data_IF_688875920106
#
_entry.id   IF_688875920106
#
_cell.length_a   1.000
_cell.length_b   1.000
_cell.length_c   1.000
_cell.angle_alpha   90.00
_cell.angle_beta   90.00
_cell.angle_gamma   90.00
#
_symmetry.space_group_name_H-M   'P 1'
#
loop_
_entity.id
_entity.type
_entity.pdbx_description
1 polymer ?
#
# COMPACT_ATOMS: atom_id res chain seq x y z
N UNK A 1 26.24 4.16 -2.75
CA UNK A 1 25.90 2.68 -2.71
C UNK A 1 25.73 2.03 -4.26
N UNK A 2 25.84 1.01 -4.33
CA UNK A 2 25.98 0.22 -5.28
C UNK A 2 24.34 -0.04 -5.77
N UNK A 3 23.34 -0.36 -6.57
CA UNK A 3 22.09 0.24 -7.00
C UNK A 3 21.66 -0.89 -6.83
N UNK A 4 22.26 -2.33 -6.76
CA UNK A 4 21.65 -3.30 -6.70
C UNK A 4 21.46 -3.49 -4.38
N UNK A 5 22.41 -3.11 -3.46
CA UNK A 5 22.50 -2.55 -2.28
C UNK A 5 21.24 -2.10 -2.49
N UNK A 6 20.53 -0.52 -2.76
CA UNK A 6 19.90 0.07 -2.99
C UNK A 6 18.67 -0.62 -3.56
N UNK A 7 18.10 -1.24 -4.14
CA UNK A 7 17.33 -2.19 -4.51
C UNK A 7 16.86 -3.01 -3.56
N UNK A 8 17.87 -3.60 -3.05
CA UNK A 8 17.79 -5.08 -1.75
C UNK A 8 17.17 -3.90 -0.44
N UNK A 9 17.57 -2.85 -0.26
CA UNK A 9 17.42 -2.44 1.32
C UNK A 9 16.02 -1.56 1.14
N UNK A 10 15.25 -1.00 -0.21
CA UNK A 10 13.95 -0.67 -0.73
C UNK A 10 12.95 -2.05 -0.34
N UNK A 11 13.51 -3.00 -1.23
CA UNK A 11 12.36 -4.12 -1.27
C UNK A 11 12.31 -5.09 0.40
N UNK A 12 13.53 -4.60 0.87
CA UNK A 12 13.66 -5.34 2.58
C UNK A 12 12.08 -4.41 3.23
N UNK A 13 12.75 -3.35 3.37
CA UNK A 13 11.72 -1.79 3.81
C UNK A 13 10.36 -2.03 3.17
N UNK A 14 10.24 -2.26 2.10
CA UNK A 14 8.89 -2.34 1.44
C UNK A 14 7.96 -3.86 1.94
N UNK A 15 9.09 -4.98 2.07
CA UNK A 15 8.55 -6.07 2.31
C UNK A 15 7.97 -6.11 4.11
N UNK A 16 8.14 -5.49 5.07
CA UNK A 16 8.65 -5.40 6.00
C UNK A 16 7.08 -4.49 6.40
N UNK A 17 7.27 -3.13 5.72
CA UNK A 17 5.96 -2.30 6.39
C UNK A 17 4.32 -2.92 5.69
N UNK A 18 4.80 -4.03 4.29
CA UNK A 18 3.95 -4.79 3.82
C UNK A 18 3.11 -5.95 5.35
N UNK A 19 4.41 -6.40 5.50
CA UNK A 19 3.90 -7.57 6.38
C UNK A 19 3.40 -6.45 7.97
N UNK A 20 3.64 -5.96 8.09
CA UNK A 20 2.96 -4.22 9.35
C UNK A 20 1.87 -4.12 9.04
N UNK A 21 1.24 -3.78 7.84
CA UNK A 21 0.08 -4.07 7.07
C UNK A 21 -0.94 -5.02 6.97
N UNK A 22 -0.34 -6.68 6.61
CA UNK A 22 -1.16 -7.15 7.06
C UNK A 22 -1.54 -7.34 8.46
N UNK A 23 -0.87 -7.43 9.05
CA UNK A 23 -0.85 -8.03 10.92
C UNK A 23 -2.01 -6.87 10.80
N UNK A 24 -1.73 -5.73 10.68
CA UNK A 24 -2.79 -5.11 11.16
C UNK A 24 -4.09 -4.61 10.64
N UNK A 25 -4.45 -5.00 9.60
CA UNK A 25 -5.98 -5.63 8.96
C UNK A 25 -6.12 -6.79 9.88
N UNK A 26 -5.37 -8.04 9.96
CA UNK A 26 -5.73 -9.22 10.55
C UNK A 26 -6.39 -8.65 12.23
N UNK A 27 -5.44 -7.69 12.69
CA UNK A 27 -5.71 -7.38 14.16
C UNK A 27 -7.14 -6.99 13.87
N UNK A 28 -7.07 -6.08 13.46
CA UNK A 28 -8.64 -4.98 12.95
C UNK A 28 -10.02 -5.76 13.17
N UNK A 29 -9.27 -7.04 11.83
CA UNK A 29 -10.36 -7.86 11.29
C UNK A 29 -10.92 -9.05 12.34
N UNK A 30 -9.49 -9.75 12.97
CA UNK A 30 -9.86 -10.61 14.14
C UNK A 30 -10.08 -10.53 15.59
N UNK A 31 -9.47 -8.94 16.19
CA UNK A 31 -9.47 -9.44 17.15
C UNK A 31 -9.67 -7.94 17.91
N UNK A 32 -10.09 -6.90 17.32
CA UNK A 32 -10.76 -6.06 17.18
C UNK A 32 -12.09 -5.72 16.32
N UNK A 33 -12.98 -6.55 15.74
CA UNK A 33 -14.31 -6.63 15.26
C UNK A 33 -15.11 -5.40 15.25
N UNK A 34 -15.70 -4.74 14.42
CA UNK A 34 -16.65 -3.53 14.46
C UNK A 34 -17.68 -3.59 16.06
N UNK A 35 -18.23 -3.19 16.60
CA UNK A 35 -19.16 -3.11 17.21
C UNK A 35 -20.12 -3.52 17.09
N UNK A 36 -21.04 -3.11 15.49
CA UNK A 36 -22.06 -3.93 15.16
C UNK A 36 -22.67 -5.15 15.23
N UNK A 37 -21.46 -6.01 14.99
CA UNK A 37 -21.97 -7.67 15.22
C UNK A 37 -21.50 -8.32 16.09
N UNK A 38 -21.19 -7.68 17.66
CA UNK A 38 -20.41 -8.31 18.91
C UNK A 38 -21.88 -9.62 19.21
N UNK A 39 -21.64 -10.94 19.04
CA UNK A 39 -21.75 -11.87 19.69
C UNK A 39 -20.73 -12.75 19.91
N UNK A 40 -19.35 -12.01 20.12
CA UNK A 40 -18.12 -12.53 21.29
C UNK A 40 -18.13 -11.56 22.47
N UNK A 41 -17.46 -12.57 23.24
CA UNK A 41 -16.80 -11.84 24.80
C UNK A 41 -15.84 -10.69 24.55
N UNK A 42 -16.72 -9.45 24.84
CA UNK A 42 -15.81 -8.32 24.77
C UNK A 42 -16.58 -7.16 24.13
N UNK A 43 -17.81 -7.00 23.95
CA UNK A 43 -18.60 -5.73 23.64
C UNK A 43 -19.82 -5.54 23.97
N UNK A 44 -19.87 -5.14 25.46
CA UNK A 44 -21.37 -4.46 25.49
C UNK A 44 -21.34 -3.54 24.95
N UNK A 45 -22.66 -2.70 24.73
CA UNK A 45 -22.26 -1.11 24.32
C UNK A 45 -22.20 -0.26 24.78
N UNK A 46 -21.46 -0.40 25.90
CA UNK A 46 -21.10 0.33 26.87
C UNK A 46 -19.08 -0.10 27.64
N UNK A 47 -18.92 -0.95 26.39
CA UNK A 47 -17.48 -1.46 26.40
C UNK A 47 -16.91 -1.57 25.06
N UNK A 48 -15.84 -0.74 24.64
CA UNK A 48 -14.95 -1.04 23.43
C UNK A 48 -13.76 -2.14 23.77
N UNK A 49 -13.62 -2.96 22.60
CA UNK A 49 -12.23 -4.01 22.74
C UNK A 49 -10.98 -3.07 22.35
N UNK A 50 -10.32 -3.34 23.24
CA UNK A 50 -8.63 -2.69 23.15
C UNK A 50 -7.48 -3.90 23.22
N UNK A 51 -6.68 -3.69 22.38
CA UNK A 51 -5.57 -4.22 22.37
C UNK A 51 -4.11 -3.65 22.78
N UNK A 52 -3.10 -3.92 23.89
CA UNK A 52 -2.35 -3.54 24.35
C UNK A 52 -2.52 -1.66 24.52
N UNK A 53 -3.90 -1.44 24.88
CA UNK A 53 -4.29 -0.40 25.20
C UNK A 53 -4.86 0.81 24.40
N UNK A 54 -5.08 0.45 22.91
CA UNK A 54 -5.35 0.94 21.98
C UNK A 54 -6.80 0.09 21.33
N UNK A 55 -7.70 0.83 20.81
CA UNK A 55 -8.99 0.65 19.88
C UNK A 55 -8.60 0.52 18.66
N UNK A 56 -9.60 -0.21 18.25
CA UNK A 56 -9.72 -0.37 16.60
C UNK A 56 -9.63 1.08 15.58
N UNK A 57 -9.88 2.44 16.26
CA UNK A 57 -9.86 3.18 15.31
C UNK A 57 -8.43 4.05 15.82
N UNK A 58 -8.04 3.63 16.38
CA UNK A 58 -6.04 3.56 16.50
C UNK A 58 -5.30 2.82 15.93
N UNK A 59 -5.73 1.24 15.79
CA UNK A 59 -5.31 0.52 14.80
C UNK A 59 -5.42 0.85 13.46
N UNK A 60 -6.55 1.14 13.66
CA UNK A 60 -7.19 2.13 11.91
C UNK A 60 -6.42 3.00 11.38
N UNK A 61 -5.77 3.90 12.47
CA UNK A 61 -4.96 5.33 12.06
C UNK A 61 -3.54 4.37 11.71
N UNK A 62 -3.03 3.27 12.76
CA UNK A 62 -1.91 2.73 12.12
C UNK A 62 -1.79 2.22 10.74
N UNK A 63 -2.93 1.17 10.42
CA UNK A 63 -3.18 0.72 9.09
C UNK A 63 -3.26 1.52 7.96
N UNK A 64 -3.67 2.79 8.16
CA UNK A 64 -3.99 3.82 7.02
C UNK A 64 -2.85 4.22 7.01
N UNK A 65 -1.75 4.80 7.60
CA UNK A 65 -0.38 5.41 7.38
C UNK A 65 0.29 4.12 6.78
N UNK A 66 0.61 2.72 7.01
CA UNK A 66 1.20 2.03 6.06
C UNK A 66 0.76 1.62 4.70
N UNK A 67 -0.33 1.98 5.17
CA UNK A 67 -1.24 1.67 3.25
C UNK A 67 -0.48 2.80 2.55
N UNK A 68 -0.63 3.71 2.96
CA UNK A 68 0.32 5.15 2.34
C UNK A 68 1.53 4.77 2.18
N UNK A 69 2.38 4.25 3.34
CA UNK A 69 3.34 4.04 2.72
C UNK A 69 4.32 3.14 2.01
N UNK A 70 3.38 2.35 2.26
CA UNK A 70 3.56 0.86 1.20
C UNK A 70 3.14 1.52 -0.08
N UNK A 71 1.73 1.81 -0.54
CA UNK A 71 1.74 2.82 -2.18
C UNK A 71 3.03 3.43 -2.63
N UNK A 72 3.61 4.91 -1.34
CA UNK A 72 4.70 5.28 -2.05
C UNK A 72 6.38 4.50 -2.38
N UNK A 73 6.13 2.85 -1.57
CA UNK A 73 7.38 2.40 -1.43
C UNK A 73 7.20 1.51 -2.89
N UNK A 74 5.58 0.85 -3.39
CA UNK A 74 5.68 0.47 -4.68
C UNK A 74 6.15 1.80 -5.51
N UNK A 75 5.34 2.54 -5.95
CA UNK A 75 5.39 3.25 -6.68
C UNK A 75 7.55 3.59 -7.38
N UNK A 76 8.14 3.58 -6.02
CA UNK A 76 9.61 3.69 -5.64
C UNK A 76 10.22 2.49 -6.55
N UNK A 77 9.81 1.38 -5.90
CA UNK A 77 10.14 0.12 -6.42
C UNK A 77 9.66 -0.38 -7.97
N UNK A 78 8.92 0.00 -8.43
CA UNK A 78 8.38 0.47 -9.92
C UNK A 78 9.14 1.10 -10.43
N UNK A 79 9.97 2.56 -10.11
CA UNK A 79 10.21 3.27 -10.88
C UNK A 79 11.72 2.73 -11.11
N UNK A 80 11.83 2.25 -9.85
CA UNK A 80 12.99 1.25 -9.91
C UNK A 80 13.68 0.17 -10.95
N UNK A 81 12.62 -0.64 -11.27
CA UNK A 81 12.67 -1.83 -11.80
C UNK A 81 11.75 -1.29 -12.93
N UNK A 82 11.41 -0.29 -13.28
CA UNK A 82 10.89 0.39 -14.55
C UNK A 82 11.30 -0.57 -15.89
N UNK A 83 13.03 -0.56 -16.35
CA UNK A 83 13.16 -1.12 -17.52
C UNK A 83 13.01 -2.90 -17.23
N UNK A 84 13.18 -3.22 -16.24
CA UNK A 84 12.33 -4.99 -16.14
C UNK A 84 10.85 -5.34 -16.22
N UNK A 85 10.35 -4.20 -16.02
CA UNK A 85 8.61 -4.35 -16.10
C UNK A 85 8.33 -4.14 -17.89
N UNK A 86 9.28 -3.59 -18.57
CA UNK A 86 8.92 -2.99 -20.07
C UNK A 86 9.55 -4.56 -20.67
N UNK A 87 10.65 -4.80 -20.23
CA UNK A 87 11.22 -6.34 -21.08
C UNK A 87 10.43 -7.44 -20.44
N UNK A 88 9.98 -7.34 -19.33
CA UNK A 88 9.10 -8.67 -19.38
C UNK A 88 7.28 -9.11 -20.07
N UNK A 89 7.00 -7.37 -19.83
CA UNK A 89 5.95 -7.18 -20.77
C UNK A 89 6.16 -7.29 -21.81
N UNK A 90 7.40 -7.31 -22.25
CA UNK A 90 7.64 -7.33 -24.10
C UNK A 90 7.48 -9.10 -24.47
N UNK A 91 8.25 -9.73 -22.95
CA UNK A 91 8.41 -11.15 -23.53
C UNK A 91 7.00 -11.55 -22.94
N UNK A 92 6.58 -11.42 -22.50
CA UNK A 92 5.09 -12.14 -22.00
C UNK A 92 3.91 -11.96 -23.15
N UNK A 93 4.19 -10.40 -23.83
CA UNK A 93 3.20 -10.08 -24.86
C UNK A 93 3.49 -10.31 -26.45
N UNK A 94 4.12 -10.79 -26.51
CA UNK A 94 5.10 -11.00 -27.45
C UNK A 94 5.34 -9.31 -28.13
N UNK A 95 5.51 -8.74 -27.70
CA UNK A 95 5.70 -7.16 -28.21
C UNK A 95 7.27 -6.79 -28.59
N UNK A 96 7.65 -5.82 -29.60
CA UNK A 96 9.24 -5.63 -29.50
C UNK A 96 9.15 -4.64 -28.50
N UNK A 97 10.22 -4.52 -28.33
CA UNK A 97 10.82 -3.61 -27.17
C UNK A 97 10.90 -2.28 -27.59
N UNK A 98 10.24 -1.34 -26.99
CA UNK A 98 10.56 0.10 -27.56
C UNK A 98 11.67 0.91 -26.90
N UNK A 99 12.06 2.04 -28.03
CA UNK A 99 13.42 2.77 -27.22
C UNK A 99 13.43 2.82 -26.00
N UNK A 100 14.56 2.82 -25.30
CA UNK A 100 14.43 3.45 -24.35
C UNK A 100 14.31 5.28 -23.69
N UNK A 101 14.18 6.05 -24.51
CA UNK A 101 13.10 7.12 -24.60
C UNK A 101 11.70 7.24 -24.04
N UNK A 102 11.14 6.29 -25.56
CA UNK A 102 9.81 5.50 -25.32
C UNK A 102 9.02 5.07 -23.73
N UNK A 103 10.05 4.46 -23.29
CA UNK A 103 10.18 3.54 -22.06
C UNK A 103 9.95 4.07 -21.25
N UNK A 104 11.15 5.40 -21.32
CA UNK A 104 10.63 6.38 -19.95
C UNK A 104 9.66 7.56 -20.20
N UNK A 105 9.43 7.53 -20.86
CA UNK A 105 8.03 8.48 -21.32
C UNK A 105 6.91 8.01 -20.52
N UNK A 106 6.68 6.17 -20.87
CA UNK A 106 5.72 5.52 -20.63
C UNK A 106 5.77 5.63 -18.87
N UNK A 107 6.89 5.64 -18.55
CA UNK A 107 7.10 5.30 -16.99
C UNK A 107 6.51 6.74 -15.97
N UNK A 108 7.21 7.73 -16.88
CA UNK A 108 7.05 9.13 -16.39
C UNK A 108 4.97 9.34 -16.14
N UNK A 109 4.33 8.84 -17.51
CA UNK A 109 2.63 8.91 -17.99
C UNK A 109 2.09 8.62 -17.31
N UNK A 110 2.57 6.66 -16.62
CA UNK A 110 1.96 6.16 -15.65
C UNK A 110 2.51 6.47 -14.56
N UNK A 111 3.16 7.00 -13.95
CA UNK A 111 3.66 7.49 -12.75
C UNK A 111 2.58 8.32 -12.36
N UNK A 112 2.80 9.87 -12.90
CA UNK A 112 1.85 10.74 -13.24
C UNK A 112 0.19 10.16 -12.65
N UNK A 113 -0.23 9.16 -13.64
CA UNK A 113 -1.00 8.80 -13.54
C UNK A 113 -2.08 8.59 -12.33
N UNK A 114 -1.15 7.22 -12.08
CA UNK A 114 -0.77 6.97 -10.75
C UNK A 114 -0.99 7.59 -9.21
N UNK A 115 -0.32 8.58 -9.51
CA UNK A 115 -0.49 9.81 -8.26
C UNK A 115 -1.32 10.54 -8.31
N UNK A 116 -1.92 10.74 -9.46
CA UNK A 116 -3.38 11.69 -9.61
C UNK A 116 -4.21 10.55 -8.99
N UNK A 117 -4.48 9.06 -9.33
CA UNK A 117 -5.30 8.48 -8.81
C UNK A 117 -5.34 8.59 -7.28
N UNK A 118 -4.15 8.23 -6.76
CA UNK A 118 -3.93 8.30 -5.39
C UNK A 118 -4.77 9.67 -4.99
N UNK A 119 -4.53 10.73 -5.42
CA UNK A 119 -4.70 12.11 -4.55
C UNK A 119 -6.40 12.39 -5.04
N UNK A 120 -6.57 12.32 -5.92
CA UNK A 120 -8.05 11.89 -6.43
C UNK A 120 -9.07 10.74 -5.30
N UNK A 121 -8.32 9.39 -4.53
CA UNK A 121 -9.06 8.89 -4.58
C UNK A 121 -8.94 9.29 -2.62
N UNK A 122 -8.16 10.13 -2.26
CA UNK A 122 -7.75 10.70 -1.05
C UNK A 122 -8.72 11.69 -0.72
N UNK A 123 -8.94 12.43 -1.75
CA UNK A 123 -9.69 13.90 -1.83
C UNK A 123 -11.66 12.86 -1.96
N UNK A 124 -11.63 12.34 -2.70
CA UNK A 124 -13.00 11.30 -2.25
C UNK A 124 -13.48 10.81 -1.44
N UNK A 125 -12.12 10.08 -0.34
CA UNK A 125 -12.84 9.65 0.44
C UNK A 125 -12.63 10.87 1.68
N UNK A 126 -11.87 12.00 1.60
CA UNK A 126 -11.93 12.99 2.66
C UNK A 126 -13.75 13.68 2.31
N UNK A 127 -14.20 13.63 1.27
CA UNK A 127 -15.54 14.54 1.10
C UNK A 127 -16.75 13.29 1.49
N UNK A 128 -16.58 12.45 1.84
CA UNK A 128 -17.19 11.41 2.52
C UNK A 128 -17.36 11.11 4.42
N UNK A 129 -15.75 11.87 4.26
CA UNK A 129 -15.94 11.79 6.26
C UNK A 129 -16.54 13.43 6.47
N UNK A 130 -17.75 13.96 5.87
CA UNK A 130 -18.00 15.15 5.77
C UNK A 130 -20.09 15.10 5.86
#
# INVERSE_FOLDING_TARGET
>A
MKRNTLNFWIDLASFLAFFALFLTGLLIHYVLPPCDSCTGAGCTEDKALTLWGLGRHDFGKVHFYLALTISGAILIHVCLHWSWVCATSCTLFGLKRASADRQKTYGTVILIILVILIITLLYLAKTQAK
#
